data_IF_830317392149
#
_entry.id   IF_830317392149
#
_cell.length_a   1.000
_cell.length_b   1.000
_cell.length_c   1.000
_cell.angle_alpha   90.00
_cell.angle_beta   90.00
_cell.angle_gamma   90.00
#
_symmetry.space_group_name_H-M   'P 1'
#
loop_
_entity.id
_entity.type
_entity.pdbx_description
1 polymer ?
#
# COMPACT_ATOMS: atom_id res chain seq x y z
N UNK A 1 -31.06 -57.45 30.56
CA UNK A 1 -31.55 -56.94 29.46
C UNK A 1 -31.27 -56.02 29.24
N UNK A 2 -30.85 -55.16 28.49
CA UNK A 2 -30.86 -53.47 28.18
C UNK A 2 -31.64 -53.46 27.04
N UNK A 3 -32.53 -52.58 27.40
CA UNK A 3 -33.31 -52.09 25.69
C UNK A 3 -33.09 -50.29 26.15
N UNK A 4 -32.26 -49.78 25.80
CA UNK A 4 -32.18 -48.53 25.25
C UNK A 4 -33.33 -47.46 25.26
N UNK A 5 -32.79 -46.39 26.20
CA UNK A 5 -34.01 -44.93 26.99
C UNK A 5 -33.85 -44.19 25.65
N UNK A 6 -35.04 -43.78 24.79
CA UNK A 6 -35.63 -43.07 23.90
C UNK A 6 -35.19 -41.73 24.74
N UNK A 7 -34.94 -40.91 25.09
CA UNK A 7 -35.28 -39.56 25.46
C UNK A 7 -35.04 -38.74 24.57
N UNK A 8 -36.72 -38.08 24.30
CA UNK A 8 -36.96 -37.16 23.26
C UNK A 8 -37.04 -35.83 23.66
N UNK A 9 -35.76 -35.29 22.50
CA UNK A 9 -35.40 -33.88 22.84
C UNK A 9 -36.16 -32.84 21.85
N UNK A 10 -36.93 -32.26 22.25
CA UNK A 10 -37.99 -31.26 21.27
C UNK A 10 -36.39 -30.19 21.45
N UNK A 11 -36.29 -29.81 20.01
CA UNK A 11 -35.58 -28.37 19.78
C UNK A 11 -36.08 -27.84 19.13
N UNK A 12 -36.32 -26.53 20.12
CA UNK A 12 -36.99 -25.65 19.72
C UNK A 12 -36.53 -24.80 18.77
N UNK A 13 -36.12 -24.54 17.53
CA UNK A 13 -35.62 -23.58 16.70
C UNK A 13 -35.82 -22.12 16.73
N UNK A 14 -35.48 -21.24 17.63
CA UNK A 14 -35.29 -19.88 17.96
C UNK A 14 -34.63 -18.94 16.42
N UNK A 15 -36.06 -18.80 15.55
CA UNK A 15 -35.57 -17.63 14.64
C UNK A 15 -35.42 -15.95 15.07
N UNK A 16 -33.43 -16.44 15.64
CA UNK A 16 -33.20 -15.27 15.44
C UNK A 16 -33.52 -13.97 14.67
N UNK A 17 -34.26 -13.59 13.60
CA UNK A 17 -34.42 -12.49 13.17
C UNK A 17 -33.60 -10.97 13.66
N UNK A 18 -32.51 -10.75 13.56
CA UNK A 18 -31.32 -9.82 14.02
C UNK A 18 -31.73 -8.93 12.36
N UNK A 19 -32.62 -7.47 12.70
CA UNK A 19 -32.39 -6.41 11.65
C UNK A 19 -31.27 -6.21 11.19
N UNK A 20 -29.99 -6.98 10.24
CA UNK A 20 -29.04 -6.51 9.61
C UNK A 20 -29.17 -4.76 9.67
N UNK A 21 -28.66 -3.71 10.43
CA UNK A 21 -28.12 -2.74 9.73
C UNK A 21 -26.75 -2.56 9.20
N UNK A 22 -26.50 -2.98 8.49
CA UNK A 22 -25.08 -2.80 8.17
C UNK A 22 -24.94 -1.43 7.20
N UNK A 23 -25.01 -0.66 7.52
CA UNK A 23 -24.60 0.97 7.15
C UNK A 23 -23.25 1.83 7.20
N UNK A 24 -22.24 0.84 7.09
CA UNK A 24 -21.12 2.07 7.56
C UNK A 24 -20.49 1.83 6.04
N UNK A 25 -20.80 2.56 4.58
CA UNK A 25 -19.96 2.42 3.70
C UNK A 25 -18.91 3.68 4.08
N UNK A 26 -17.99 3.04 4.68
CA UNK A 26 -16.82 4.20 4.80
C UNK A 26 -16.60 4.54 3.52
N UNK A 27 -16.86 4.98 2.68
CA UNK A 27 -15.71 5.73 1.27
C UNK A 27 -14.63 6.30 1.92
N UNK A 28 -13.44 4.61 2.28
CA UNK A 28 -12.45 5.21 2.11
C UNK A 28 -11.90 6.29 0.77
N UNK A 29 -12.73 7.28 0.30
CA UNK A 29 -12.10 8.17 -1.01
C UNK A 29 -10.98 8.13 -0.20
N UNK A 30 -9.58 7.42 -1.09
CA UNK A 30 -8.47 7.54 -1.13
C UNK A 30 -8.36 8.61 -1.43
N UNK A 31 -8.11 9.54 -0.68
CA UNK A 31 -7.96 11.35 -1.20
C UNK A 31 -6.64 11.23 -1.83
N UNK A 32 -7.14 11.46 -3.26
CA UNK A 32 -6.62 11.69 -4.99
C UNK A 32 -5.83 12.96 -3.96
N UNK A 33 -5.68 13.94 -3.00
CA UNK A 33 -4.31 14.60 -2.54
C UNK A 33 -3.62 13.84 -1.10
N UNK A 34 -4.18 13.23 -1.30
CA UNK A 34 -2.98 12.10 -0.39
C UNK A 34 -1.43 12.29 -0.52
N UNK A 35 -1.27 13.48 0.13
CA UNK A 35 0.01 14.52 -0.12
C UNK A 35 1.27 13.28 0.89
N UNK A 36 1.91 12.41 -0.46
CA UNK A 36 2.91 11.58 0.15
C UNK A 36 3.82 12.38 0.65
N UNK A 37 3.81 13.46 2.02
CA UNK A 37 5.07 13.48 1.94
C UNK A 37 6.03 12.32 2.03
N UNK A 38 6.88 12.20 1.38
CA UNK A 38 8.01 11.29 1.06
C UNK A 38 8.55 11.23 2.33
N UNK A 39 7.91 10.49 3.26
CA UNK A 39 9.17 10.35 4.68
C UNK A 39 9.01 8.57 4.62
N UNK A 40 10.20 7.61 3.90
CA UNK A 40 10.82 6.70 4.26
C UNK A 40 12.11 6.46 3.23
N UNK A 41 13.09 7.50 3.76
CA UNK A 41 14.48 7.54 3.09
C UNK A 41 14.89 6.70 4.04
N UNK A 42 14.91 5.40 3.86
CA UNK A 42 15.52 4.28 3.72
C UNK A 42 17.38 4.28 3.45
N UNK A 43 18.03 5.47 4.62
CA UNK A 43 19.11 5.79 4.44
C UNK A 43 19.89 4.56 4.89
N UNK A 44 20.17 2.95 4.04
CA UNK A 44 21.09 2.82 3.90
C UNK A 44 22.55 2.68 3.42
N UNK A 45 22.55 3.85 2.24
CA UNK A 45 23.73 4.77 1.81
C UNK A 45 23.41 5.71 2.00
N UNK A 46 24.40 6.89 1.19
CA UNK A 46 24.29 8.39 1.45
C UNK A 46 23.48 8.44 0.10
N UNK A 47 22.42 7.86 -0.74
CA UNK A 47 21.91 7.41 -1.77
C UNK A 47 19.85 7.47 -1.23
N UNK A 48 19.60 8.70 -1.94
CA UNK A 48 18.38 8.89 -1.56
C UNK A 48 17.25 7.58 -2.52
N UNK A 49 16.32 7.07 -1.59
CA UNK A 49 15.63 5.81 -1.87
C UNK A 49 14.40 6.66 -1.83
N UNK A 50 13.30 6.65 -3.18
CA UNK A 50 11.88 7.05 -3.03
C UNK A 50 11.21 5.62 -3.51
N UNK A 51 10.43 5.22 -2.05
CA UNK A 51 9.50 4.52 -2.62
C UNK A 51 8.05 4.89 -3.31
N UNK A 52 7.82 4.40 -4.69
CA UNK A 52 6.89 4.80 -5.25
C UNK A 52 5.52 4.74 -5.07
N UNK A 53 4.76 5.41 -5.35
CA UNK A 53 3.46 5.34 -5.12
C UNK A 53 2.57 3.93 -6.03
N UNK A 54 1.75 3.39 -5.34
CA UNK A 54 0.82 2.17 -5.61
C UNK A 54 0.75 2.18 -7.30
N UNK A 55 1.01 1.25 -7.63
CA UNK A 55 0.52 1.16 -9.21
C UNK A 55 -0.82 1.13 -9.26
N UNK A 56 -1.37 1.99 -10.00
CA UNK A 56 -2.89 1.81 -10.91
C UNK A 56 -3.20 1.89 -11.86
N UNK A 57 -3.58 0.18 -12.85
CA UNK A 57 -3.55 0.06 -14.09
C UNK A 57 -2.24 0.02 -14.61
N UNK A 58 -1.20 -0.07 -13.91
CA UNK A 58 0.40 -0.02 -14.70
C UNK A 58 0.99 1.23 -14.10
N UNK A 59 0.14 2.28 -13.73
CA UNK A 59 0.91 4.10 -13.48
C UNK A 59 1.02 4.04 -12.25
N UNK A 60 1.85 4.67 -12.24
CA UNK A 60 2.19 5.26 -10.53
C UNK A 60 2.76 6.88 -10.52
N UNK A 61 1.64 7.44 -10.00
CA UNK A 61 1.50 9.12 -9.87
C UNK A 61 2.24 9.77 -8.59
N UNK A 62 3.24 10.00 -8.46
CA UNK A 62 3.90 10.61 -7.41
C UNK A 62 4.67 12.38 -7.40
N UNK A 63 3.07 13.38 -6.76
CA UNK A 63 3.36 14.11 -6.47
C UNK A 63 4.45 15.07 -5.76
N UNK A 64 5.18 15.56 -5.55
CA UNK A 64 6.12 15.85 -5.04
C UNK A 64 6.32 17.89 -5.13
N UNK A 65 6.96 18.21 -4.24
CA UNK A 65 7.15 19.42 -3.79
C UNK A 65 8.54 20.45 -4.29
N UNK A 66 9.39 19.30 -4.23
CA UNK A 66 10.69 19.71 -4.74
C UNK A 66 11.30 18.09 -5.30
N UNK A 67 12.15 18.53 -5.85
CA UNK A 67 13.13 17.25 -6.62
C UNK A 67 14.18 17.61 -7.31
N UNK A 68 15.76 16.93 -6.59
CA UNK A 68 16.64 17.54 -6.73
C UNK A 68 17.59 15.61 -6.54
N UNK A 69 18.45 15.17 -7.57
CA UNK A 69 19.20 14.57 -7.45
C UNK A 69 20.55 14.56 -6.86
N UNK A 70 21.55 14.00 -5.71
CA UNK A 70 22.33 14.29 -5.23
C UNK A 70 23.12 13.91 -6.21
N UNK A 71 24.67 14.37 -6.21
CA UNK A 71 25.69 13.11 -6.62
C UNK A 71 26.08 11.76 -6.45
N UNK A 72 25.25 11.39 -5.33
CA UNK A 72 25.78 10.09 -4.75
C UNK A 72 24.09 9.42 -5.60
N UNK A 73 23.22 9.71 -6.57
CA UNK A 73 21.91 9.64 -7.26
C UNK A 73 20.83 9.37 -6.52
N UNK A 74 19.83 8.80 -6.80
CA UNK A 74 18.06 8.72 -6.40
C UNK A 74 17.83 7.02 -6.56
N UNK A 75 17.52 6.60 -6.41
CA UNK A 75 16.47 4.75 -6.58
C UNK A 75 15.04 5.34 -6.37
N UNK A 76 14.76 5.13 -7.33
CA UNK A 76 12.89 4.77 -7.92
C UNK A 76 12.77 3.05 -6.99
N UNK A 77 12.03 2.91 -6.25
CA UNK A 77 12.44 1.63 -5.74
C UNK A 77 10.67 1.46 -6.23
N UNK A 78 10.69 0.49 -7.13
CA UNK A 78 9.70 -0.41 -7.89
C UNK A 78 9.31 -1.86 -7.93
N UNK A 79 10.23 -2.02 -6.68
CA UNK A 79 10.10 -3.80 -6.22
C UNK A 79 9.45 -3.92 -5.23
N UNK A 80 8.17 -4.94 -5.23
CA UNK A 80 7.01 -5.28 -4.30
C UNK A 80 8.09 -6.34 -3.34
N UNK A 81 9.04 -6.67 -3.64
CA UNK A 81 9.71 -7.64 -2.91
C UNK A 81 11.83 -7.37 -2.18
N UNK A 82 11.97 -6.43 -3.15
CA UNK A 82 12.96 -5.71 -2.78
C UNK A 82 13.62 -6.07 -3.87
N UNK A 83 15.38 -5.70 -4.40
CA UNK A 83 15.73 -5.47 -5.37
C UNK A 83 17.43 -5.49 -4.81
N UNK A 84 18.63 -5.68 -5.49
CA UNK A 84 19.72 -5.54 -5.28
C UNK A 84 19.74 -4.09 -6.74
N UNK A 85 20.45 -3.02 -6.07
CA UNK A 85 20.46 -1.75 -6.66
C UNK A 85 22.17 -1.42 -6.78
N UNK A 86 22.20 -0.68 -7.65
CA UNK A 86 23.64 -0.42 -8.41
C UNK A 86 24.08 0.83 -6.92
N UNK A 87 23.11 1.55 -6.66
CA UNK A 87 23.81 2.78 -5.77
C UNK A 87 23.93 2.19 -4.37
N UNK A 88 22.92 1.27 -3.79
CA UNK A 88 22.68 1.28 -2.40
C UNK A 88 23.06 -0.36 -1.63
N UNK A 89 22.97 -1.68 -3.12
CA UNK A 89 23.04 -2.81 -2.54
C UNK A 89 21.72 -3.19 -2.67
N UNK A 90 21.79 -4.33 -1.96
CA UNK A 90 19.61 -4.83 -1.37
C UNK A 90 19.00 -3.75 -0.96
N UNK A 91 17.98 -3.31 -1.28
CA UNK A 91 16.69 -2.66 -0.66
C UNK A 91 16.02 -3.53 -0.21
N UNK A 92 14.94 -3.33 0.72
CA UNK A 92 13.78 -4.14 1.08
C UNK A 92 12.71 -3.10 -0.31
N UNK A 93 11.39 -4.54 -0.03
CA UNK A 93 10.43 -4.63 -0.92
C UNK A 93 8.90 -3.21 -0.61
N UNK A 94 9.12 -1.75 -1.69
CA UNK A 94 7.73 -1.26 -1.07
C UNK A 94 6.67 -1.54 -1.51
N UNK A 95 6.09 -1.50 0.05
CA UNK A 95 4.98 -2.09 0.43
C UNK A 95 3.71 -1.59 -0.20
N UNK A 96 3.73 -0.15 -1.40
CA UNK A 96 3.06 0.43 -1.97
C UNK A 96 2.30 -0.82 -3.06
N UNK A 97 3.33 -1.39 -3.41
CA UNK A 97 3.18 -2.23 -4.33
C UNK A 97 2.26 -3.54 -4.38
N UNK A 98 1.70 -3.96 -3.42
CA UNK A 98 0.94 -4.85 -3.62
C UNK A 98 -0.16 -4.95 -4.64
N UNK A 99 -0.23 -4.31 -5.15
CA UNK A 99 -0.59 -4.84 -7.19
C UNK A 99 0.00 -5.06 -7.70
N UNK A 100 1.62 -5.38 -7.79
CA UNK A 100 2.32 -5.10 -8.44
C UNK A 100 3.37 -4.04 -8.79
N UNK A 101 4.04 -4.38 -9.78
CA UNK A 101 5.12 -3.49 -9.84
C UNK A 101 4.69 -2.20 -10.52
N UNK A 102 5.23 -0.80 -10.67
CA UNK A 102 4.60 -0.15 -12.22
C UNK A 102 5.03 -0.14 -13.17
N UNK A 103 4.68 -0.08 -14.26
CA UNK A 103 4.87 0.18 -15.68
C UNK A 103 5.27 1.29 -16.41
N UNK A 104 5.36 2.66 -15.87
CA UNK A 104 5.04 3.72 -15.83
C UNK A 104 5.06 4.70 -14.50
N UNK A 105 6.30 5.65 -14.43
CA UNK A 105 6.10 6.28 -13.38
C UNK A 105 6.25 7.80 -13.37
N UNK A 106 5.14 8.38 -12.84
CA UNK A 106 5.45 9.78 -13.09
C UNK A 106 5.38 10.48 -11.71
N UNK A 107 7.07 11.44 -11.84
CA UNK A 107 6.88 12.32 -11.31
C UNK A 107 6.26 13.95 -11.59
N UNK A 108 5.28 14.06 -10.35
CA UNK A 108 4.97 15.53 -11.37
C UNK A 108 5.50 16.35 -9.78
N UNK A 109 6.34 17.24 -10.38
CA UNK A 109 6.88 18.42 -9.24
C UNK A 109 6.14 19.66 -9.13
N UNK A 110 5.35 19.94 -8.33
CA UNK A 110 4.62 21.27 -7.90
C UNK A 110 5.71 22.38 -7.04
N UNK A 111 6.99 22.32 -7.88
CA UNK A 111 7.90 23.11 -6.78
C UNK A 111 7.67 24.86 -7.13
N UNK A 112 7.57 25.60 -6.34
CA UNK A 112 7.86 27.52 -6.15
C UNK A 112 9.43 27.85 -6.83
N UNK A 113 10.62 26.58 -6.94
CA UNK A 113 11.78 27.02 -7.23
C UNK A 113 12.10 25.77 -8.73
N UNK A 114 12.97 26.59 -9.61
CA UNK A 114 13.07 25.60 -10.62
C UNK A 114 13.92 24.49 -10.40
N UNK A 115 13.47 23.33 -10.44
CA UNK A 115 14.26 22.02 -11.15
C UNK A 115 15.65 22.33 -10.84
N UNK A 116 16.69 21.86 -10.24
CA UNK A 116 18.40 21.62 -10.29
C UNK A 116 18.92 20.29 -10.71
#
# INVERSE_FOLDING_TARGET
MNRKKIVSFKINLLVFSVLSTLNMATVVQADPSAHIVVQQQQKNSSVDILNIAAAINGYSSNSLTSFDVSEAGLILNNSPDGADTQLSGHIDGNSNLSSGAAKEITLEVNAKKPLR
#
